data_IF_132622361023
#
_entry.id   IF_132622361023
#
_cell.length_a   1.000
_cell.length_b   1.000
_cell.length_c   1.000
_cell.angle_alpha   90.00
_cell.angle_beta   90.00
_cell.angle_gamma   90.00
#
_symmetry.space_group_name_H-M   'P 1'
#
loop_
_entity.id
_entity.type
_entity.pdbx_description
1 polymer ?
#
# COMPACT_ATOMS: atom_id res chain seq x y z
N UNK A 1 -1.73 42.45 11.80
CA UNK A 1 -1.54 42.08 10.38
C UNK A 1 -0.18 40.81 10.28
N UNK A 2 0.51 41.08 10.55
CA UNK A 2 2.02 39.85 10.89
C UNK A 2 1.51 38.40 11.30
N UNK A 3 0.50 38.98 12.51
CA UNK A 3 0.11 37.74 12.92
C UNK A 3 -1.01 36.37 12.24
N UNK A 4 -1.41 37.62 11.19
CA UNK A 4 -2.66 36.85 10.78
C UNK A 4 -1.48 36.42 9.57
N UNK A 5 -0.75 36.59 8.61
CA UNK A 5 0.38 36.41 8.11
C UNK A 5 1.28 35.11 9.14
N UNK A 6 1.99 35.09 9.63
CA UNK A 6 2.48 34.11 10.28
C UNK A 6 1.23 33.08 10.63
N UNK A 7 0.14 33.43 11.19
CA UNK A 7 -1.12 32.29 11.59
C UNK A 7 -1.16 31.35 10.10
N UNK A 8 -1.22 31.82 9.03
CA UNK A 8 -1.64 31.21 7.34
C UNK A 8 -0.02 30.45 7.37
N UNK A 9 0.94 31.35 7.44
CA UNK A 9 2.71 30.28 7.16
C UNK A 9 2.61 30.07 8.03
N UNK A 10 1.82 29.27 9.23
CA UNK A 10 1.96 27.84 10.03
C UNK A 10 0.89 26.96 9.41
N UNK A 11 0.37 27.30 9.14
CA UNK A 11 -0.78 26.00 8.95
C UNK A 11 0.06 25.04 7.85
N UNK A 12 -0.38 23.51 7.87
CA UNK A 12 0.32 22.87 7.19
C UNK A 12 -0.23 22.49 5.68
N UNK A 13 0.67 22.81 4.70
CA UNK A 13 0.47 22.96 3.10
C UNK A 13 0.59 21.56 3.03
N UNK A 14 -0.66 21.12 2.06
CA UNK A 14 -1.03 19.70 2.01
C UNK A 14 -0.04 19.13 0.83
N UNK A 15 0.87 18.28 1.14
CA UNK A 15 2.04 17.81 0.23
C UNK A 15 1.13 16.86 -0.94
N UNK A 16 0.82 17.08 -1.90
CA UNK A 16 0.41 16.46 -3.55
C UNK A 16 1.19 15.77 -4.14
N UNK A 17 2.61 15.84 -3.88
CA UNK A 17 3.65 15.48 -4.42
C UNK A 17 3.73 13.53 -5.23
N UNK A 18 3.47 13.47 -6.03
CA UNK A 18 2.95 11.61 -5.86
C UNK A 18 4.40 11.09 -5.79
N UNK A 19 4.12 10.08 -4.52
CA UNK A 19 5.01 9.37 -3.98
C UNK A 19 5.00 8.42 -3.02
N UNK A 20 5.76 7.23 -2.96
CA UNK A 20 5.25 6.51 -2.21
C UNK A 20 5.93 6.88 -0.72
N UNK A 21 4.88 6.44 0.12
CA UNK A 21 5.07 7.01 1.81
C UNK A 21 5.24 5.86 2.79
N UNK A 22 5.72 4.72 2.28
CA UNK A 22 5.73 3.36 3.07
C UNK A 22 5.36 2.43 2.52
N UNK A 23 5.44 1.29 2.82
CA UNK A 23 5.24 -0.04 2.48
C UNK A 23 3.18 -0.34 3.34
N UNK A 24 2.72 -0.35 2.61
CA UNK A 24 1.27 -0.91 2.84
C UNK A 24 0.76 -2.15 2.88
N UNK A 25 1.19 -2.98 2.34
CA UNK A 25 1.09 -4.49 2.63
C UNK A 25 2.21 -5.67 1.57
N UNK A 26 2.25 -6.49 2.63
CA UNK A 26 2.97 -7.56 2.14
C UNK A 26 2.68 -8.95 2.01
N UNK A 27 2.13 -9.60 0.80
CA UNK A 27 1.83 -10.28 0.14
C UNK A 27 2.40 -11.53 -0.28
N UNK A 28 2.30 -12.79 0.10
CA UNK A 28 3.09 -14.10 -0.72
C UNK A 28 2.24 -14.94 -0.76
N UNK A 29 2.61 -15.75 -1.46
CA UNK A 29 1.79 -17.06 -1.94
C UNK A 29 2.08 -18.19 -0.51
N UNK A 30 0.83 -19.22 0.35
CA UNK A 30 1.28 -19.88 0.61
C UNK A 30 0.25 -20.82 0.25
N UNK A 31 1.02 -22.28 0.42
CA UNK A 31 0.24 -23.38 -0.14
C UNK A 31 -1.13 -23.44 0.80
N UNK A 32 -0.78 -23.42 2.21
CA UNK A 32 -2.55 -22.86 3.20
C UNK A 32 -2.44 -21.99 4.01
N UNK A 33 -3.18 -21.22 3.11
CA UNK A 33 -3.19 -19.90 4.08
C UNK A 33 -3.63 -19.85 5.39
N UNK A 34 -4.52 -20.55 5.69
CA UNK A 34 -5.09 -20.61 7.22
C UNK A 34 -4.06 -21.31 7.97
N UNK A 35 -3.76 -22.19 7.72
CA UNK A 35 -2.41 -22.90 8.30
C UNK A 35 -1.53 -21.83 8.89
N UNK A 36 -1.08 -20.93 7.66
CA UNK A 36 -0.05 -20.70 7.78
C UNK A 36 -0.23 -18.91 8.69
N UNK A 37 -1.39 -18.69 8.55
CA UNK A 37 -1.88 -17.47 9.53
C UNK A 37 -1.92 -18.23 11.14
N UNK A 38 -2.27 -19.28 11.41
CA UNK A 38 -2.39 -20.33 12.43
C UNK A 38 -0.83 -20.49 12.97
N UNK A 39 -0.12 -20.82 12.23
CA UNK A 39 1.34 -21.07 12.87
C UNK A 39 1.98 -19.68 13.19
N UNK A 40 2.06 -18.64 12.50
CA UNK A 40 2.30 -16.99 12.60
C UNK A 40 1.66 -16.80 13.87
N UNK A 41 0.04 -16.93 14.12
CA UNK A 41 -0.45 -16.61 15.02
C UNK A 41 0.52 -17.39 16.74
N UNK A 42 0.06 -18.63 16.17
CA UNK A 42 0.64 -19.51 17.61
C UNK A 42 2.03 -19.19 18.02
N UNK A 43 2.99 -18.99 16.91
CA UNK A 43 4.27 -19.17 17.02
C UNK A 43 5.13 -17.78 16.76
N UNK A 44 4.49 -16.89 16.70
CA UNK A 44 5.39 -15.22 16.28
C UNK A 44 4.58 -14.40 17.06
N UNK A 45 3.07 -15.02 17.51
CA UNK A 45 2.42 -13.90 18.44
C UNK A 45 1.46 -12.94 17.55
N UNK A 46 1.67 -12.77 16.12
CA UNK A 46 0.65 -12.34 15.01
C UNK A 46 -0.88 -12.50 15.85
N UNK A 47 -1.57 -11.46 15.36
CA UNK A 47 -2.96 -11.30 15.89
C UNK A 47 -3.49 -11.49 14.27
N UNK A 48 -4.45 -12.73 14.13
CA UNK A 48 -4.85 -12.74 12.84
C UNK A 48 -5.95 -12.96 12.34
N UNK A 49 -6.22 -12.59 11.40
CA UNK A 49 -8.07 -13.01 11.19
C UNK A 49 -8.12 -13.53 9.54
N UNK A 50 -9.14 -13.93 9.07
CA UNK A 50 -9.33 -14.53 7.40
C UNK A 50 -8.27 -13.77 6.69
N UNK A 51 -7.99 -12.41 6.85
CA UNK A 51 -7.50 -11.72 5.91
C UNK A 51 -5.51 -11.57 6.08
N UNK A 52 -5.38 -11.79 7.17
CA UNK A 52 -3.89 -11.94 7.69
C UNK A 52 -3.66 -11.00 8.96
N UNK A 53 -2.84 -10.24 8.98
CA UNK A 53 -2.91 -9.31 10.14
C UNK A 53 -2.05 -7.91 9.46
N UNK A 54 -2.81 -6.85 10.80
CA UNK A 54 -2.64 -5.74 10.38
C UNK A 54 -1.76 -5.35 11.41
N UNK A 55 -0.53 -4.33 10.74
CA UNK A 55 0.33 -3.91 11.73
C UNK A 55 0.07 -2.06 11.39
N UNK A 56 0.17 -1.94 12.84
CA UNK A 56 -0.46 -0.16 12.91
C UNK A 56 0.81 0.83 13.53
N UNK A 57 0.84 1.65 12.90
CA UNK A 57 2.46 2.65 13.63
C UNK A 57 1.56 3.95 13.01
N UNK A 58 2.02 5.00 14.32
CA UNK A 58 1.90 6.15 13.65
C UNK A 58 2.75 6.67 12.67
N UNK A 59 2.58 7.94 12.42
CA UNK A 59 3.30 8.56 11.19
C UNK A 59 4.12 9.49 11.98
N UNK A 60 5.71 9.69 11.33
CA UNK A 60 6.29 10.47 11.95
C UNK A 60 6.61 11.70 11.79
N UNK A 61 5.85 12.42 10.76
CA UNK A 61 5.37 13.64 10.40
C UNK A 61 3.94 14.14 11.44
N UNK A 62 3.35 13.66 11.27
CA UNK A 62 1.82 13.82 11.78
C UNK A 62 1.32 12.52 12.98
N UNK A 63 1.87 12.50 13.52
CA UNK A 63 1.73 11.57 14.58
C UNK A 63 0.10 10.92 15.04
N UNK A 64 -0.48 12.23 14.72
CA UNK A 64 -2.26 11.87 14.66
C UNK A 64 -2.69 10.86 13.87
N UNK A 65 -2.02 10.51 12.55
CA UNK A 65 -2.37 9.82 11.27
C UNK A 65 -1.37 8.20 11.49
N UNK A 66 -2.65 7.33 11.72
CA UNK A 66 -2.20 5.80 11.99
C UNK A 66 -2.66 5.05 10.24
N UNK A 67 -1.22 4.85 10.29
CA UNK A 67 -0.57 3.89 9.06
C UNK A 67 -1.02 2.34 9.50
N UNK A 68 -1.43 2.11 8.37
CA UNK A 68 -0.96 0.34 8.40
C UNK A 68 -0.53 -0.56 7.58
N UNK A 69 -0.29 -1.48 7.66
CA UNK A 69 0.67 -2.03 6.73
C UNK A 69 -0.02 -3.74 7.08
N UNK A 70 -0.33 -4.29 5.92
CA UNK A 70 -1.40 -5.57 5.55
C UNK A 70 -0.31 -6.70 5.40
N UNK A 71 -0.20 -7.83 6.11
CA UNK A 71 0.58 -8.93 5.93
C UNK A 71 -0.81 -10.20 5.66
N UNK A 72 -0.06 -10.47 4.58
CA UNK A 72 -1.21 -11.55 4.32
C UNK A 72 -0.63 -12.72 2.97
N UNK A 73 -1.39 -14.10 3.60
CA UNK A 73 -0.75 -14.96 2.96
C UNK A 73 -1.95 -15.08 2.03
N UNK A 74 -1.49 -15.39 0.61
CA UNK A 74 -2.38 -15.53 -0.50
C UNK A 74 -2.59 -17.14 -0.92
N UNK A 75 -3.23 -17.88 -1.04
CA UNK A 75 -3.66 -19.14 -1.89
C UNK A 75 -2.84 -19.50 -3.08
N UNK A 76 -1.44 -20.18 -2.93
CA UNK A 76 -0.91 -20.78 -4.39
C UNK A 76 -1.82 -20.60 -5.45
N UNK A 77 -1.06 -19.57 -6.23
CA UNK A 77 -1.45 -19.94 -7.79
C UNK A 77 -2.86 -19.03 -8.01
N UNK A 78 -3.61 -18.28 -6.89
CA UNK A 78 -3.56 -17.08 -6.79
C UNK A 78 -3.55 -16.04 -8.06
N UNK A 79 -4.36 -16.01 -8.81
CA UNK A 79 -4.23 -14.82 -10.09
C UNK A 79 -4.37 -13.78 -9.33
N UNK A 80 -4.10 -13.13 -8.44
CA UNK A 80 -4.14 -11.80 -7.96
C UNK A 80 -2.68 -11.10 -8.30
N UNK A 81 -1.60 -11.74 -8.42
CA UNK A 81 -0.26 -11.36 -8.42
C UNK A 81 0.30 -11.45 -9.82
N UNK A 82 -0.63 -12.10 -10.60
CA UNK A 82 -0.44 -11.71 -12.45
C UNK A 82 -0.50 -10.57 -13.12
N UNK A 83 0.14 -10.38 -14.16
CA UNK A 83 1.07 -11.47 -14.38
C UNK A 83 2.51 -11.43 -14.22
N UNK A 84 2.91 -11.19 -13.33
CA UNK A 84 4.25 -11.56 -12.37
C UNK A 84 4.02 -12.90 -12.11
N UNK A 85 5.37 -13.37 -12.38
CA UNK A 85 5.26 -15.09 -12.13
C UNK A 85 6.51 -15.22 -10.44
N UNK A 86 6.53 -14.26 -9.60
CA UNK A 86 6.75 -13.97 -8.59
C UNK A 86 6.11 -14.87 -7.72
N UNK A 87 6.27 -15.59 -6.35
CA UNK A 87 5.52 -15.94 -5.31
C UNK A 87 5.14 -14.54 -4.04
N UNK A 88 5.17 -12.95 -4.21
CA UNK A 88 5.18 -12.58 -3.23
C UNK A 88 4.88 -11.11 -4.42
N UNK A 89 3.89 -9.85 -3.66
CA UNK A 89 3.64 -8.74 -4.19
C UNK A 89 3.33 -7.81 -2.86
N UNK A 90 3.81 -6.66 -3.10
CA UNK A 90 4.00 -5.72 -2.41
C UNK A 90 3.12 -4.35 -2.60
N UNK A 91 2.43 -4.17 -1.48
CA UNK A 91 1.79 -2.83 -1.55
C UNK A 91 2.35 -1.71 -0.87
N UNK A 92 2.37 -0.67 -2.00
CA UNK A 92 3.07 0.40 -1.25
C UNK A 92 2.29 1.41 -1.26
N UNK A 93 2.30 2.42 -0.06
CA UNK A 93 1.28 3.31 0.50
C UNK A 93 2.07 4.54 -0.21
N UNK A 94 0.83 5.32 -1.10
CA UNK A 94 1.00 6.59 -1.77
C UNK A 94 0.13 7.34 -1.66
N UNK A 95 0.63 9.01 -2.01
CA UNK A 95 -0.13 9.82 -2.01
C UNK A 95 -0.43 10.62 -3.21
N UNK A 96 -1.68 10.90 -3.44
CA UNK A 96 -2.02 11.64 -5.06
C UNK A 96 -1.76 10.74 -5.92
N UNK A 97 -2.59 9.84 -5.94
CA UNK A 97 -2.53 8.34 -6.74
C UNK A 97 -2.51 8.82 -8.16
N UNK A 98 -3.46 9.74 -8.42
CA UNK A 98 -4.20 10.06 -10.02
C UNK A 98 -3.03 10.75 -10.34
N UNK A 99 -2.26 11.66 -9.92
CA UNK A 99 -1.31 12.51 -10.57
C UNK A 99 0.36 11.28 -10.30
N UNK A 100 0.48 10.54 -9.68
CA UNK A 100 1.65 9.06 -9.86
C UNK A 100 1.43 8.45 -11.05
N UNK A 101 -0.23 7.82 -11.35
CA UNK A 101 -0.28 7.26 -12.39
C UNK A 101 0.12 8.13 -13.93
N UNK A 102 -0.51 9.12 -13.82
CA UNK A 102 -0.12 9.98 -15.08
C UNK A 102 1.24 10.03 -15.13
N UNK A 103 1.98 10.43 -14.45
CA UNK A 103 3.89 10.39 -14.02
C UNK A 103 3.99 9.24 -14.13
N UNK A 104 3.46 8.16 -14.26
CA UNK A 104 3.91 6.71 -14.39
C UNK A 104 3.89 6.30 -15.82
N UNK A 105 2.94 6.60 -16.36
CA UNK A 105 2.40 6.62 -17.59
C UNK A 105 3.49 7.43 -18.70
N UNK A 106 3.44 8.60 -18.25
CA UNK A 106 4.36 9.70 -18.84
C UNK A 106 6.00 9.03 -19.05
N UNK A 107 6.39 8.24 -17.97
CA UNK A 107 7.67 7.41 -17.91
C UNK A 107 7.76 6.39 -18.68
N UNK A 108 6.49 5.70 -19.30
CA UNK A 108 6.48 4.39 -20.15
C UNK A 108 6.33 3.39 -19.05
N UNK A 109 5.87 3.43 -18.07
CA UNK A 109 5.66 2.37 -16.80
C UNK A 109 4.44 1.66 -17.10
N UNK A 110 4.23 -0.06 -17.06
CA UNK A 110 3.31 -0.53 -17.43
C UNK A 110 2.51 -0.47 -16.16
N UNK A 111 1.04 0.52 -16.74
CA UNK A 111 -0.04 0.48 -15.93
C UNK A 111 -1.18 -0.73 -16.18
N UNK A 112 -1.21 -1.53 -15.28
CA UNK A 112 -1.74 -2.93 -15.69
C UNK A 112 -3.76 -2.64 -15.57
N UNK A 113 -4.29 -1.65 -14.95
CA UNK A 113 -5.24 -1.63 -14.52
C UNK A 113 -6.19 0.04 -14.67
N UNK A 114 -7.06 0.02 -13.93
CA UNK A 114 -7.57 1.67 -13.71
C UNK A 114 -7.73 1.92 -12.24
N UNK A 115 -7.33 3.03 -11.54
CA UNK A 115 -7.80 3.18 -10.40
C UNK A 115 -8.88 2.79 -9.84
N UNK A 116 -9.11 1.89 -8.68
CA UNK A 116 -10.37 1.15 -8.08
C UNK A 116 -10.53 1.83 -7.04
N UNK A 117 -11.49 2.87 -6.81
CA UNK A 117 -11.34 3.06 -5.51
C UNK A 117 -12.85 1.83 -4.36
N UNK A 118 -12.16 2.53 -3.16
CA UNK A 118 -12.93 1.55 -2.16
C UNK A 118 -12.99 2.26 -1.03
N UNK A 119 -13.92 1.83 0.31
CA UNK A 119 -14.20 2.58 1.28
C UNK A 119 -12.33 3.17 1.99
N UNK A 120 -12.03 1.85 1.11
CA UNK A 120 -10.42 1.84 2.53
C UNK A 120 -9.16 2.26 1.78
N UNK A 121 -9.84 3.13 0.82
CA UNK A 121 -8.95 3.58 -0.50
C UNK A 121 -8.85 3.31 -1.58
N UNK A 122 -8.05 3.65 -2.34
CA UNK A 122 -7.83 4.00 -4.09
C UNK A 122 -6.53 3.12 -4.11
N UNK A 123 -6.85 2.07 -5.51
CA UNK A 123 -5.67 1.10 -5.68
C UNK A 123 -5.47 1.21 -7.54
N UNK A 124 -4.43 0.66 -7.61
CA UNK A 124 -3.96 0.54 -9.14
C UNK A 124 -2.95 -0.53 -8.79
N UNK A 125 -2.44 -1.11 -9.98
CA UNK A 125 -1.11 -2.29 -10.28
C UNK A 125 -0.49 -1.85 -11.27
N UNK A 126 0.68 -2.02 -11.14
CA UNK A 126 2.19 -1.98 -12.12
C UNK A 126 3.07 -2.33 -11.98
N UNK A 127 3.60 -2.74 -13.25
CA UNK A 127 5.06 -3.88 -13.11
C UNK A 127 6.42 -3.29 -12.97
N UNK A 128 7.40 -3.51 -11.97
CA UNK A 128 8.59 -2.86 -12.44
C UNK A 128 9.22 -3.84 -13.19
N UNK A 129 10.65 -3.06 -13.46
CA UNK A 129 11.59 -3.43 -14.41
C UNK A 129 11.99 -4.64 -14.45
N UNK A 130 11.65 -5.83 -13.13
CA UNK A 130 12.32 -6.98 -12.74
C UNK A 130 11.21 -8.02 -12.67
N UNK A 131 9.58 -7.40 -13.21
CA UNK A 131 8.76 -8.05 -13.36
C UNK A 131 7.65 -8.55 -12.35
N UNK A 132 7.86 -7.63 -11.69
CA UNK A 132 7.58 -7.57 -10.32
C UNK A 132 5.86 -6.72 -10.27
N UNK A 133 5.15 -7.55 -9.77
CA UNK A 133 3.54 -6.95 -9.97
C UNK A 133 3.54 -5.97 -8.83
N UNK A 134 3.62 -4.77 -8.61
CA UNK A 134 3.07 -3.54 -8.15
C UNK A 134 1.99 -3.03 -7.52
N UNK A 135 1.03 -2.98 -6.08
CA UNK A 135 0.14 -2.51 -5.64
C UNK A 135 0.31 -1.25 -5.31
N UNK A 136 -0.06 -0.14 -5.74
CA UNK A 136 -0.26 1.11 -5.26
C UNK A 136 -1.34 1.65 -4.41
N UNK A 137 -1.77 1.86 -3.27
CA UNK A 137 -2.64 2.30 -2.30
C UNK A 137 -2.53 3.75 -2.06
N UNK A 138 -3.55 4.17 -2.24
CA UNK A 138 -3.92 5.71 -1.75
C UNK A 138 -4.76 5.36 -0.69
N UNK A 139 -4.76 5.69 0.79
CA UNK A 139 -5.82 5.05 1.82
C UNK A 139 -6.78 6.23 2.15
N UNK A 140 -8.28 5.76 2.26
CA UNK A 140 -8.86 7.27 2.49
C UNK A 140 -8.73 7.87 3.55
#
# INVERSE_FOLDING_TARGET
MEEQTNSQANQPVEDLTPKVTGIGGIFFFSENPAQTREWYASNLGLEVNEWGSTFESRDINDPEKVNALQWSPFKQGSSYFSPSTKDFMINYRVQNIEGFVARLKANGVTVLDKIASYEYGKFVHIMDTEGNKIELWEPS
#
